data_IF_999477015896
#
_entry.id   IF_999477015896
#
_cell.length_a   1.000
_cell.length_b   1.000
_cell.length_c   1.000
_cell.angle_alpha   90.00
_cell.angle_beta   90.00
_cell.angle_gamma   90.00
#
_symmetry.space_group_name_H-M   'P 1'
#
loop_
_entity.id
_entity.type
_entity.pdbx_description
1 polymer ?
#
# COMPACT_ATOMS: atom_id res chain seq x y z
N UNK A 1 -22.25 -10.68 17.62
CA UNK A 1 -20.85 -10.66 17.64
C UNK A 1 -20.34 -9.56 16.79
N UNK A 2 -19.97 -8.29 17.63
CA UNK A 2 -19.26 -7.18 17.39
C UNK A 2 -18.36 -7.48 16.15
N UNK A 3 -18.72 -7.71 14.62
CA UNK A 3 -18.10 -7.82 13.55
C UNK A 3 -17.13 -6.50 13.00
N UNK A 4 -16.00 -6.84 14.33
CA UNK A 4 -14.72 -5.88 13.71
C UNK A 4 -14.26 -5.90 12.34
N UNK A 5 -14.21 -4.76 11.72
CA UNK A 5 -13.89 -4.49 10.30
C UNK A 5 -12.95 -5.44 10.05
N UNK A 6 -13.04 -5.88 9.20
CA UNK A 6 -11.49 -6.44 8.50
C UNK A 6 -11.18 -5.73 6.96
N UNK A 7 -10.36 -5.32 6.68
CA UNK A 7 -9.62 -4.78 5.71
C UNK A 7 -8.41 -5.14 5.28
N UNK A 8 -8.38 -5.70 3.71
CA UNK A 8 -7.41 -6.20 3.25
C UNK A 8 -6.13 -4.90 2.74
N UNK A 9 -5.28 -4.13 2.47
CA UNK A 9 -4.58 -3.54 1.83
C UNK A 9 -3.54 -4.25 1.24
N UNK A 10 -3.91 -3.97 -0.28
CA UNK A 10 -3.18 -4.64 -1.44
C UNK A 10 -2.07 -3.55 -2.07
N UNK A 11 -0.58 -3.76 -2.06
CA UNK A 11 0.47 -2.70 -2.96
C UNK A 11 0.86 -3.63 -3.96
N UNK A 12 1.77 -2.88 -4.72
CA UNK A 12 2.54 -3.78 -5.88
C UNK A 12 3.73 -3.47 -5.20
N UNK A 13 4.33 -2.89 -4.26
CA UNK A 13 5.63 -2.79 -3.87
C UNK A 13 5.39 -2.57 -2.06
N UNK A 14 6.92 -3.30 -1.58
CA UNK A 14 7.23 -3.36 -0.36
C UNK A 14 8.93 -2.65 -0.09
N UNK A 15 8.95 -2.61 0.92
CA UNK A 15 9.90 -2.16 1.98
C UNK A 15 11.13 -3.67 1.97
N UNK A 16 12.64 -3.48 1.06
CA UNK A 16 13.52 -2.33 1.53
C UNK A 16 13.01 -1.51 0.00
N UNK A 17 12.56 -1.69 -0.97
CA UNK A 17 11.84 -0.67 -1.62
C UNK A 17 11.41 0.73 -1.79
N UNK A 18 12.51 2.06 -1.17
CA UNK A 18 11.83 2.94 -1.03
C UNK A 18 10.90 4.02 -1.97
N UNK A 19 9.85 3.04 -2.28
CA UNK A 19 9.07 3.86 -3.37
C UNK A 19 7.69 4.82 -2.13
N UNK A 20 6.80 5.49 -2.76
CA UNK A 20 5.33 6.20 -2.33
C UNK A 20 4.75 4.47 -2.37
N UNK A 21 4.43 3.59 -3.41
CA UNK A 21 3.67 2.68 -3.43
C UNK A 21 4.19 1.56 -2.09
N UNK A 22 5.18 1.68 -2.14
CA UNK A 22 5.88 0.56 -0.77
C UNK A 22 5.37 1.16 0.88
N UNK A 23 5.65 2.17 0.79
CA UNK A 23 5.82 3.23 2.18
C UNK A 23 4.56 3.94 2.66
N UNK A 24 3.64 4.53 1.87
CA UNK A 24 2.26 5.05 2.17
C UNK A 24 1.23 3.60 2.46
N UNK A 25 1.51 2.61 1.76
CA UNK A 25 0.19 1.22 2.27
C UNK A 25 0.53 0.97 3.31
N UNK A 26 2.41 0.88 4.28
CA UNK A 26 2.33 0.43 5.33
C UNK A 26 1.74 1.52 6.10
N UNK A 27 2.30 3.28 6.27
CA UNK A 27 1.72 3.41 7.11
C UNK A 27 -0.02 3.56 7.48
N UNK A 28 -0.76 3.30 6.14
CA UNK A 28 -1.91 3.29 5.72
C UNK A 28 -2.33 2.01 6.79
N UNK A 29 -1.44 1.41 7.01
CA UNK A 29 -2.41 -0.59 7.37
C UNK A 29 -1.76 0.30 8.81
N UNK A 30 -0.48 0.75 9.35
CA UNK A 30 -0.59 1.11 10.89
C UNK A 30 -1.28 1.71 11.32
N UNK A 31 -1.98 2.69 10.69
CA UNK A 31 -2.75 4.15 11.13
C UNK A 31 -4.20 3.30 11.04
N UNK A 32 -4.54 2.51 10.22
CA UNK A 32 -5.83 1.85 10.58
C UNK A 32 -5.83 0.90 11.38
N UNK A 33 -4.93 0.49 11.93
CA UNK A 33 -4.85 -0.71 12.85
C UNK A 33 -4.98 -0.40 14.36
N UNK A 34 -4.31 1.29 14.36
CA UNK A 34 -4.60 1.91 16.17
C UNK A 34 -6.18 2.06 16.54
N UNK A 35 -5.86 2.01 17.88
CA UNK A 35 -7.24 1.44 18.11
C UNK A 35 -7.56 0.52 18.52
N UNK A 36 -7.20 -0.96 17.79
CA UNK A 36 -7.93 -1.71 17.97
C UNK A 36 -9.41 -2.01 17.41
N UNK A 37 -9.84 -1.35 16.76
CA UNK A 37 -11.37 -1.61 16.08
C UNK A 37 -11.45 -2.17 14.45
N UNK A 38 -10.53 -2.24 13.99
CA UNK A 38 -10.22 -3.27 12.75
C UNK A 38 -9.39 -3.92 12.63
N UNK A 39 -9.91 -5.12 11.87
CA UNK A 39 -8.39 -6.24 11.80
C UNK A 39 -8.21 -6.07 10.33
N UNK A 40 -6.68 -5.21 10.36
CA UNK A 40 -5.93 -4.71 9.13
C UNK A 40 -4.69 -6.16 8.95
N UNK A 41 -4.68 -6.14 7.29
CA UNK A 41 -4.27 -7.10 6.73
C UNK A 41 -3.16 -6.22 5.37
N UNK A 42 -1.41 -5.88 5.26
CA UNK A 42 -1.07 -5.70 4.50
C UNK A 42 -0.71 -6.41 3.44
N UNK A 43 -0.96 -6.72 2.37
CA UNK A 43 -0.56 -7.86 1.53
C UNK A 43 0.18 -7.03 0.32
N UNK A 44 1.58 -7.48 0.36
CA UNK A 44 2.38 -7.52 -0.33
C UNK A 44 3.15 -8.62 -0.84
N UNK A 45 4.00 -8.01 -2.07
CA UNK A 45 4.44 -8.88 -3.02
C UNK A 45 5.64 -9.54 -2.14
N UNK A 46 5.98 -10.63 -2.70
CA UNK A 46 7.45 -11.39 -2.40
C UNK A 46 8.24 -11.58 -3.68
N UNK A 47 9.41 -11.08 -3.74
CA UNK A 47 10.37 -11.25 -4.95
C UNK A 47 11.26 -12.43 -4.87
N UNK A 48 11.32 -13.33 -5.78
CA UNK A 48 12.71 -14.02 -6.10
C UNK A 48 13.70 -13.25 -5.17
N UNK A 49 15.09 -14.20 -4.87
CA UNK A 49 16.51 -13.41 -5.04
C UNK A 49 16.90 -12.44 -6.31
N UNK A 50 16.68 -12.77 -7.34
CA UNK A 50 16.96 -12.53 -8.56
C UNK A 50 16.27 -10.92 -8.73
N UNK A 51 15.29 -11.06 -8.22
CA UNK A 51 14.15 -9.94 -8.39
C UNK A 51 14.35 -8.52 -7.59
N UNK A 52 14.91 -9.26 -5.67
CA UNK A 52 15.49 -8.84 -4.63
C UNK A 52 16.69 -7.49 -5.63
N UNK A 53 17.57 -8.16 -5.56
CA UNK A 53 18.69 -7.84 -6.33
C UNK A 53 18.86 -6.53 -7.24
N UNK A 54 17.78 -6.31 -8.08
CA UNK A 54 17.33 -5.43 -9.27
C UNK A 54 16.52 -3.97 -8.45
N UNK A 55 15.68 -4.41 -7.38
CA UNK A 55 15.00 -4.05 -6.90
C UNK A 55 15.21 -3.20 -5.49
N UNK A 56 15.95 -3.93 -4.72
CA UNK A 56 16.16 -3.58 -3.00
C UNK A 56 16.96 -2.62 -3.34
N UNK A 57 17.38 -1.56 -2.25
CA UNK A 57 18.83 -0.68 -2.68
C UNK A 57 19.75 -1.51 -1.49
N UNK A 58 20.77 -1.27 -1.75
CA UNK A 58 21.82 -1.55 -0.76
C UNK A 58 22.01 -2.88 -0.54
N UNK A 59 22.03 -3.88 -1.64
CA UNK A 59 21.58 -5.35 -1.71
C UNK A 59 21.41 -5.46 -0.99
N UNK A 60 20.18 -5.52 -0.08
CA UNK A 60 19.15 -5.85 0.54
C UNK A 60 18.97 -7.30 0.49
N UNK A 61 18.58 -8.46 0.62
CA UNK A 61 18.36 -9.47 -0.08
C UNK A 61 17.32 -10.41 1.28
N UNK A 62 16.34 -11.11 1.49
CA UNK A 62 16.11 -11.78 2.43
C UNK A 62 15.34 -13.05 2.25
N UNK A 63 16.20 -14.60 2.81
CA UNK A 63 15.91 -15.65 2.24
C UNK A 63 14.40 -15.93 2.88
N UNK A 64 13.82 -15.23 3.89
CA UNK A 64 12.66 -16.05 3.67
C UNK A 64 11.48 -14.29 4.57
N UNK A 65 10.20 -14.42 4.11
CA UNK A 65 8.99 -13.31 4.60
C UNK A 65 9.11 -13.56 5.94
N UNK A 66 9.85 -13.85 6.54
CA UNK A 66 9.90 -13.35 8.37
C UNK A 66 11.05 -12.80 8.28
N UNK A 67 12.48 -12.93 7.46
CA UNK A 67 13.06 -11.88 7.55
C UNK A 67 12.51 -10.44 6.89
N UNK A 68 11.74 -10.98 6.09
CA UNK A 68 11.71 -9.13 5.38
C UNK A 68 10.34 -8.36 6.14
N UNK A 69 9.07 -9.56 7.05
CA UNK A 69 8.37 -8.52 7.65
C UNK A 69 9.03 -8.38 8.92
N UNK A 70 10.34 -8.97 9.52
CA UNK A 70 10.96 -8.45 10.43
C UNK A 70 11.23 -7.12 10.27
N UNK A 71 11.82 -7.03 9.24
CA UNK A 71 12.65 -5.88 8.75
C UNK A 71 11.80 -4.67 8.72
N UNK A 72 10.90 -4.60 7.91
CA UNK A 72 9.24 -4.05 7.81
C UNK A 72 9.06 -3.59 9.09
N UNK A 73 8.72 -4.57 9.76
CA UNK A 73 8.23 -4.13 11.46
C UNK A 73 9.26 -3.34 12.22
N UNK A 74 10.57 -3.52 12.25
CA UNK A 74 11.74 -2.53 12.62
C UNK A 74 12.03 -1.45 12.20
N UNK A 75 11.76 -1.26 10.98
CA UNK A 75 11.47 -0.12 9.93
C UNK A 75 11.17 1.30 10.59
N UNK A 76 9.63 0.75 10.68
CA UNK A 76 7.93 1.05 10.94
C UNK A 76 8.27 1.45 12.38
N UNK A 77 8.47 0.62 13.20
CA UNK A 77 8.44 1.04 14.66
C UNK A 77 9.34 2.33 15.28
N UNK A 78 10.69 2.61 14.58
CA UNK A 78 11.42 3.67 14.08
C UNK A 78 10.70 4.77 13.77
N UNK A 79 9.61 4.70 13.18
CA UNK A 79 8.84 5.97 12.95
C UNK A 79 7.51 6.41 13.30
N UNK A 80 6.69 5.25 14.39
CA UNK A 80 5.48 5.60 14.45
C UNK A 80 5.52 5.45 16.19
N UNK A 81 4.98 6.44 16.91
CA UNK A 81 4.81 7.07 18.23
C UNK A 81 3.90 6.34 19.00
N UNK A 82 3.00 5.18 18.67
CA UNK A 82 2.16 4.24 18.97
C UNK A 82 2.50 2.98 18.50
N UNK A 83 1.65 1.47 19.34
CA UNK A 83 1.90 0.51 19.12
C UNK A 83 0.61 -0.01 17.68
N UNK A 84 0.87 -0.63 16.84
CA UNK A 84 0.33 -0.71 15.75
C UNK A 84 0.05 -2.02 15.29
N UNK A 85 -1.17 -2.97 15.55
CA UNK A 85 -1.12 -4.40 15.59
C UNK A 85 -2.23 -4.62 14.06
N UNK A 86 -1.37 -4.85 13.27
CA UNK A 86 -1.44 -5.49 11.60
C UNK A 86 -0.55 -6.57 11.40
N UNK A 87 -1.20 -7.33 10.26
CA UNK A 87 -0.99 -8.22 10.17
C UNK A 87 -0.17 -8.00 8.35
N UNK A 88 0.58 -9.07 8.13
CA UNK A 88 1.65 -8.61 7.15
C UNK A 88 1.48 -10.03 6.19
N UNK A 89 0.50 -10.02 4.97
CA UNK A 89 0.22 -11.24 4.24
C UNK A 89 1.88 -10.76 2.77
N UNK A 90 1.78 -12.05 2.37
CA UNK A 90 2.94 -11.94 0.73
C UNK A 90 2.05 -12.84 -0.21
N UNK A 91 1.88 -11.93 -1.24
CA UNK A 91 2.06 -12.63 -2.60
C UNK A 91 2.98 -13.00 -3.60
N UNK A 92 3.09 -13.79 -4.42
CA UNK A 92 3.99 -13.88 -5.17
C UNK A 92 4.07 -12.77 -6.53
N UNK A 93 5.06 -12.13 -6.21
CA UNK A 93 5.07 -10.87 -7.26
C UNK A 93 6.61 -11.12 -8.51
N UNK A 94 6.97 -10.99 -9.44
CA UNK A 94 7.64 -10.58 -10.53
C UNK A 94 8.15 -9.50 -10.78
N UNK A 95 9.33 -8.63 -11.21
CA UNK A 95 9.40 -7.43 -11.28
C UNK A 95 9.80 -7.87 -12.89
N UNK A 96 8.65 -6.99 -13.22
CA UNK A 96 9.25 -6.38 -15.06
C UNK A 96 10.18 -5.43 -15.41
N UNK A 97 10.95 -5.84 -15.74
CA UNK A 97 12.42 -5.01 -16.23
C UNK A 97 12.13 -3.62 -16.92
N UNK A 98 10.90 -4.50 -17.97
CA UNK A 98 10.74 -3.03 -19.10
C UNK A 98 9.63 -2.39 -18.39
N UNK A 99 8.68 -2.40 -17.68
CA UNK A 99 8.03 -1.81 -17.14
C UNK A 99 8.25 -0.87 -15.85
N UNK A 100 9.54 -1.26 -15.33
CA UNK A 100 9.83 -0.82 -14.10
C UNK A 100 8.61 -0.79 -13.01
N UNK A 101 7.89 -2.03 -13.46
CA UNK A 101 6.82 -2.41 -11.97
C UNK A 101 7.36 -3.84 -11.30
N UNK A 102 6.71 -3.86 -10.21
CA UNK A 102 6.45 -5.48 -9.53
C UNK A 102 5.03 -5.94 -10.16
N UNK A 103 5.33 -6.95 -10.79
CA UNK A 103 3.62 -7.57 -11.26
C UNK A 103 2.96 -8.58 -10.52
N UNK A 104 1.92 -8.63 -9.75
CA UNK A 104 1.62 -9.63 -9.49
C UNK A 104 1.39 -11.11 -9.94
N UNK A 105 1.59 -12.44 -8.98
CA UNK A 105 2.03 -13.72 -9.79
C UNK A 105 1.14 -14.37 -9.49
N UNK A 106 0.25 -15.21 -10.14
CA UNK A 106 -1.03 -15.80 -9.59
C UNK A 106 -2.46 -15.41 -9.30
N UNK A 107 -3.41 -15.78 -9.01
CA UNK A 107 -4.40 -15.12 -8.06
C UNK A 107 -4.13 -14.86 -6.64
N UNK A 108 -3.66 -13.31 -6.47
CA UNK A 108 -3.26 -12.83 -5.38
C UNK A 108 -4.27 -12.89 -3.88
N UNK A 109 -5.95 -12.85 -4.81
CA UNK A 109 -6.93 -13.05 -3.88
C UNK A 109 -6.85 -14.10 -3.21
N UNK A 110 -6.34 -15.26 -3.50
CA UNK A 110 -6.38 -16.08 -2.52
C UNK A 110 -5.41 -16.17 -1.32
N UNK A 111 -4.33 -15.21 -0.98
CA UNK A 111 -4.07 -14.98 0.23
C UNK A 111 -4.79 -13.92 1.41
N UNK A 112 -6.11 -14.29 0.98
CA UNK A 112 -7.09 -14.00 1.87
C UNK A 112 -8.02 -14.73 1.90
N UNK A 113 -8.46 -15.22 2.83
CA UNK A 113 -9.62 -16.06 3.26
C UNK A 113 -10.81 -15.75 3.17
N UNK A 114 -12.05 -16.47 2.47
CA UNK A 114 -13.70 -16.05 1.88
C UNK A 114 -13.93 -15.14 3.66
N UNK A 115 -13.59 -16.17 4.80
CA UNK A 115 -14.26 -15.74 5.91
C UNK A 115 -13.52 -13.95 6.13
N UNK A 116 -12.10 -13.47 6.03
CA UNK A 116 -11.51 -12.68 6.40
C UNK A 116 -12.15 -11.32 5.09
N UNK A 117 -12.52 -11.68 3.71
CA UNK A 117 -12.65 -10.52 2.84
C UNK A 117 -13.92 -10.26 2.80
N UNK A 118 -13.74 -9.04 3.83
CA UNK A 118 -14.45 -7.69 3.58
C UNK A 118 -14.32 -6.67 2.57
N UNK A 119 -13.21 -6.02 2.91
CA UNK A 119 -12.83 -4.71 2.95
C UNK A 119 -11.59 -4.83 1.67
N UNK A 120 -11.27 -4.96 0.26
CA UNK A 120 -10.17 -4.28 -0.18
C UNK A 120 -9.64 -3.29 -0.56
N UNK A 121 -8.86 -2.58 -0.44
CA UNK A 121 -7.97 -1.45 -0.39
C UNK A 121 -6.59 -1.60 -1.31
N UNK A 122 -6.87 -1.02 -2.95
CA UNK A 122 -6.39 -1.48 -4.06
C UNK A 122 -5.30 -0.21 -4.01
N UNK A 123 -4.32 -0.17 -3.87
CA UNK A 123 -3.08 0.79 -4.32
C UNK A 123 -2.44 1.02 -5.32
N UNK A 124 -2.19 1.11 -6.32
CA UNK A 124 -1.96 1.89 -8.02
C UNK A 124 -2.70 0.77 -8.42
N UNK A 125 -4.03 0.30 -8.31
CA UNK A 125 -5.18 -0.63 -8.87
C UNK A 125 -4.56 -1.23 -10.69
N UNK A 126 -4.43 -0.67 -11.38
CA UNK A 126 -3.82 -0.63 -12.45
C UNK A 126 -2.74 -1.40 -12.70
N UNK A 127 -1.48 -1.42 -11.31
CA UNK A 127 -0.26 -2.76 -11.52
C UNK A 127 -1.21 -3.66 -11.04
N UNK A 128 -2.10 -3.74 -9.93
CA UNK A 128 -2.33 -4.96 -9.52
C UNK A 128 -3.51 -5.57 -10.42
N UNK A 129 -4.04 -5.19 -11.60
CA UNK A 129 -5.05 -5.54 -12.22
C UNK A 129 -4.60 -5.60 -13.86
N UNK A 130 -3.24 -5.12 -14.23
CA UNK A 130 -3.10 -5.37 -15.75
C UNK A 130 -2.77 -6.90 -16.26
N UNK A 131 -2.33 -8.09 -15.23
CA UNK A 131 -2.50 -9.28 -15.36
C UNK A 131 -3.34 -10.16 -14.69
N UNK A 132 -4.60 -9.63 -14.24
CA UNK A 132 -5.52 -10.33 -13.19
C UNK A 132 -6.08 -11.21 -13.95
N UNK A 133 -5.77 -13.09 -13.75
CA UNK A 133 -6.23 -13.98 -14.34
C UNK A 133 -7.09 -14.58 -13.41
N UNK A 134 -7.16 -14.11 -12.29
CA UNK A 134 -8.10 -14.71 -10.81
C UNK A 134 -9.70 -14.32 -10.79
N UNK A 135 -9.97 -14.48 -9.81
CA UNK A 135 -11.51 -14.42 -9.39
C UNK A 135 -11.64 -12.88 -9.23
N UNK A 136 -12.56 -12.03 -9.73
CA UNK A 136 -12.83 -10.31 -9.87
C UNK A 136 -12.99 -10.08 -7.98
N UNK A 137 -12.48 -9.06 -7.88
CA UNK A 137 -12.17 -8.12 -6.44
C UNK A 137 -13.45 -8.40 -5.84
N UNK A 138 -14.53 -7.63 -6.69
CA UNK A 138 -15.87 -7.07 -6.45
C UNK A 138 -16.57 -8.76 -6.32
N UNK A 139 -16.44 -9.81 -6.67
CA UNK A 139 -16.54 -11.07 -6.40
C UNK A 139 -16.59 -12.01 -4.94
N UNK A 140 -15.32 -11.69 -4.75
CA UNK A 140 -14.29 -12.12 -3.35
C UNK A 140 -14.43 -11.07 -2.10
N UNK A 141 -14.92 -9.82 -2.42
CA UNK A 141 -14.39 -8.74 -1.43
C UNK A 141 -15.77 -7.89 -1.47
N UNK A 142 -16.27 -7.55 -0.89
CA UNK A 142 -17.77 -6.73 -0.22
C UNK A 142 -17.59 -5.54 -0.97
N UNK A 143 -16.61 -4.86 -0.30
CA UNK A 143 -16.15 -3.66 -1.28
C UNK A 143 -14.57 -3.20 -1.46
N UNK A 144 -14.76 -2.71 -2.82
CA UNK A 144 -13.59 -2.99 -3.19
C UNK A 144 -13.16 -1.52 -3.16
N UNK A 145 -12.42 -0.28 -2.98
CA UNK A 145 -11.82 0.71 -2.79
C UNK A 145 -10.09 0.90 -3.48
N UNK A 146 -10.63 1.81 -4.15
CA UNK A 146 -9.18 2.09 -5.41
C UNK A 146 -8.26 3.23 -4.89
N UNK A 147 -7.26 3.20 -5.00
CA UNK A 147 -6.59 4.51 -4.50
C UNK A 147 -5.49 4.22 -6.09
N UNK A 148 -5.72 5.55 -6.50
CA UNK A 148 -4.96 5.81 -7.93
C UNK A 148 -4.85 7.22 -7.91
N UNK A 149 -3.18 7.49 -8.68
CA UNK A 149 -3.45 9.00 -9.22
C UNK A 149 -3.72 8.91 -10.82
N UNK A 150 -3.68 7.59 -11.76
CA UNK A 150 -4.24 7.11 -12.84
C UNK A 150 -5.33 7.02 -13.22
N UNK A 151 -6.49 8.09 -13.87
CA UNK A 151 -7.42 7.32 -14.61
C UNK A 151 -8.02 6.08 -15.02
N UNK A 152 -9.00 5.33 -14.89
CA UNK A 152 -9.99 4.83 -15.32
C UNK A 152 -10.84 4.62 -14.49
N UNK A 153 -12.03 4.98 -15.04
CA UNK A 153 -13.52 5.00 -14.75
C UNK A 153 -14.50 3.38 -14.94
N UNK A 154 -14.79 3.26 -13.65
CA UNK A 154 -15.31 1.74 -13.14
C UNK A 154 -16.80 1.40 -12.83
N UNK A 155 -17.52 1.22 -13.30
CA UNK A 155 -19.37 0.71 -12.92
C UNK A 155 -19.07 0.23 -11.12
N UNK A 156 -19.52 0.60 -10.26
CA UNK A 156 -19.64 0.88 -8.33
C UNK A 156 -18.09 0.49 -8.22
N UNK A 157 -17.31 1.34 -8.31
CA UNK A 157 -16.34 1.56 -7.70
C UNK A 157 -16.40 3.28 -7.10
N UNK A 158 -15.91 3.70 -6.41
CA UNK A 158 -15.29 4.82 -5.57
C UNK A 158 -13.55 5.09 -6.20
N UNK A 159 -13.43 6.15 -7.04
CA UNK A 159 -12.08 6.60 -7.54
C UNK A 159 -11.65 7.35 -6.10
N UNK A 160 -10.68 7.04 -4.81
CA UNK A 160 -9.82 8.09 -4.66
C UNK A 160 -8.97 8.42 -5.40
N UNK A 161 -9.30 9.47 -6.20
CA UNK A 161 -7.84 10.33 -7.14
C UNK A 161 -6.61 10.55 -6.07
N UNK A 162 -5.09 10.49 -5.55
CA UNK A 162 -4.61 10.47 -5.00
C UNK A 162 -4.02 12.37 -5.45
N UNK A 163 -5.45 12.66 -5.85
CA UNK A 163 -5.91 14.33 -5.48
C UNK A 163 -6.79 14.34 -5.24
N UNK A 164 -6.91 14.71 -3.70
CA UNK A 164 -8.29 14.83 -2.94
C UNK A 164 -8.84 13.70 -2.30
N UNK A 165 -7.98 13.25 -1.17
CA UNK A 165 -9.14 12.36 0.00
C UNK A 165 -10.48 12.86 -0.01
N UNK A 166 -11.26 12.03 0.05
CA UNK A 166 -13.15 12.34 0.23
C UNK A 166 -13.12 13.32 1.95
N UNK A 167 -13.45 13.99 1.80
CA UNK A 167 -13.56 15.11 3.48
C UNK A 167 -14.09 14.02 4.22
N UNK A 168 -15.45 12.87 3.48
CA UNK A 168 -15.93 11.85 4.80
C UNK A 168 -14.53 11.27 5.63
N UNK A 169 -13.82 10.86 4.80
CA UNK A 169 -12.23 9.74 5.19
C UNK A 169 -11.15 10.88 5.54
N UNK A 170 -11.25 12.07 5.67
CA UNK A 170 -10.97 13.17 6.12
C UNK A 170 -10.80 13.49 7.56
N UNK A 171 -12.42 13.33 8.24
CA UNK A 171 -12.66 13.75 9.04
C UNK A 171 -13.27 12.01 9.57
N UNK A 172 -13.19 11.25 9.53
CA UNK A 172 -12.48 9.81 10.16
C UNK A 172 -10.75 10.02 10.05
N UNK A 173 -9.96 10.31 9.97
CA UNK A 173 -8.79 10.80 10.12
C UNK A 173 -8.46 12.56 10.68
N UNK A 174 -9.64 12.98 11.33
CA UNK A 174 -8.53 14.29 12.05
C UNK A 174 -8.40 13.90 13.22
N UNK A 175 -6.78 14.89 12.83
CA UNK A 175 -5.21 14.48 14.07
C UNK A 175 -4.94 13.31 13.93
N UNK A 176 -4.82 13.13 12.61
CA UNK A 176 -3.60 12.38 12.13
C UNK A 176 -2.71 13.07 11.66
N UNK A 177 -1.16 12.86 11.90
CA UNK A 177 0.08 13.24 11.45
C UNK A 177 -0.07 12.54 10.20
N UNK A 178 -0.34 12.92 8.89
CA UNK A 178 0.23 12.16 7.83
C UNK A 178 1.62 12.61 6.77
N UNK A 179 2.72 11.26 6.96
CA UNK A 179 4.06 11.34 6.49
C UNK A 179 3.69 10.73 4.85
N UNK A 180 4.07 11.59 4.23
CA UNK A 180 4.33 11.36 2.84
C UNK A 180 5.37 11.10 2.32
N UNK A 181 5.89 10.20 1.28
CA UNK A 181 6.86 10.16 0.77
C UNK A 181 7.08 9.97 -0.82
N UNK A 182 7.45 11.08 -1.97
CA UNK A 182 7.66 11.17 -2.86
C UNK A 182 7.61 12.49 -3.69
N UNK A 183 7.84 12.68 -5.06
CA UNK A 183 9.20 13.63 -5.22
C UNK A 183 7.91 14.91 -6.18
N UNK A 184 8.76 16.04 -5.88
CA UNK A 184 8.10 17.43 -6.16
C UNK A 184 6.62 17.63 -6.82
N UNK A 185 6.34 17.89 -7.85
CA UNK A 185 4.96 17.63 -8.54
C UNK A 185 3.97 17.21 -7.86
N UNK A 186 4.12 16.02 -7.29
CA UNK A 186 2.42 15.74 -6.19
C UNK A 186 2.88 15.62 -4.98
N UNK A 187 3.55 16.16 -4.22
CA UNK A 187 4.51 16.42 -3.29
C UNK A 187 3.97 17.90 -2.77
N UNK A 188 3.81 19.08 -3.57
CA UNK A 188 3.22 20.09 -3.72
C UNK A 188 1.42 20.41 -3.59
N UNK A 189 0.95 19.39 -4.43
CA UNK A 189 -0.24 19.56 -4.52
C UNK A 189 -1.12 18.68 -3.05
N UNK A 190 -0.19 17.74 -2.74
CA UNK A 190 -0.54 17.16 -1.24
C UNK A 190 -0.88 17.72 -0.40
N UNK A 191 0.98 19.00 0.19
CA UNK A 191 0.61 19.76 0.97
C UNK A 191 -0.62 20.81 0.98
N UNK A 192 -1.20 21.20 -0.28
CA UNK A 192 -1.66 21.91 -0.22
C UNK A 192 -3.52 21.77 0.00
N UNK A 193 -3.60 19.95 -0.51
CA UNK A 193 -4.76 19.33 -0.15
C UNK A 193 -4.73 19.55 1.55
N UNK A 194 -3.61 18.74 2.25
CA UNK A 194 -3.62 18.86 3.62
C UNK A 194 -4.41 20.43 4.46
N UNK A 195 -3.54 21.29 3.50
CA UNK A 195 -3.81 22.32 4.35
C UNK A 195 -5.06 23.15 4.33
N UNK A 196 -5.72 22.57 3.17
CA UNK A 196 -7.12 23.04 2.79
C UNK A 196 -8.31 22.01 3.96
N UNK A 197 -7.90 20.92 4.88
CA UNK A 197 -8.21 20.18 5.57
C UNK A 197 -7.88 20.07 6.80
N UNK A 198 -7.03 20.74 6.87
CA UNK A 198 -6.53 21.11 8.49
C UNK A 198 -5.74 19.83 9.60
N UNK A 199 -5.32 19.05 8.12
CA UNK A 199 -3.75 17.95 7.79
C UNK A 199 -2.66 18.31 8.21
N UNK A 200 -2.27 17.69 9.58
CA UNK A 200 -0.73 18.12 9.83
C UNK A 200 0.03 17.09 8.50
N UNK A 201 0.14 17.34 7.27
CA UNK A 201 0.75 16.50 6.59
C UNK A 201 2.58 17.36 6.34
N UNK A 202 3.26 15.62 6.54
CA UNK A 202 4.94 16.12 6.14
C UNK A 202 5.06 15.41 5.20
N UNK A 203 6.13 16.11 4.24
CA UNK A 203 5.91 15.62 2.86
C UNK A 203 7.94 15.20 2.78
N UNK A 204 8.42 14.24 3.17
CA UNK A 204 9.56 13.54 2.67
C UNK A 204 9.98 13.07 1.41
N UNK A 205 11.30 13.70 1.16
CA UNK A 205 11.60 13.23 -0.56
C UNK A 205 11.86 11.62 -0.52
N UNK A 206 11.29 11.22 -1.39
CA UNK A 206 10.98 9.39 -1.63
C UNK A 206 11.34 9.78 -2.94
N UNK A 207 11.97 8.18 -3.53
CA UNK A 207 12.47 7.83 -4.68
C UNK A 207 10.94 7.14 -5.52
N UNK A 208 10.90 7.81 -6.68
CA UNK A 208 10.16 7.16 -7.81
C UNK A 208 10.52 5.67 -8.77
N UNK A 209 9.93 5.07 -8.83
CA UNK A 209 10.29 3.86 -9.83
C UNK A 209 11.29 4.42 -11.28
N UNK A 210 11.05 5.86 -11.20
CA UNK A 210 11.87 6.62 -12.47
C UNK A 210 13.07 7.19 -11.93
N UNK A 211 13.68 6.54 -10.92
CA UNK A 211 14.96 7.73 -10.45
C UNK A 211 15.94 7.18 -10.73
N UNK A 212 16.98 8.26 -11.33
CA UNK A 212 18.27 7.45 -11.87
C UNK A 212 19.33 6.58 -10.53
N UNK A 213 18.99 7.26 -9.57
CA UNK A 213 19.70 6.48 -8.47
C UNK A 213 19.46 4.95 -8.07
N UNK A 214 18.44 4.67 -9.03
CA UNK A 214 18.09 3.21 -8.76
C UNK A 214 18.99 2.27 -10.36
N UNK A 215 19.35 3.10 -11.15
CA UNK A 215 20.58 2.73 -12.19
C UNK A 215 21.71 2.49 -12.21
#
# INVERSE_FOLDING_TARGET
MDRRQRIAIFTTASLPWMTGTAINPLFRAAYLAKGGDRKITLVIPWLSLKDQKLVYPDNAMFGSLWEQESYIGQWLERRIVFISDFGICFYPGKFAVDKRSIIPVGDILEIISNEEADIAVLEEPEHLTWFHHGKRWKTKFRLVIRLSAATQDYPRSIICNLHGVNPKFLEELAGIEIDLYGNREDSDRVKEAGNKLKLVVRVHPGHDHSDPLFH
#
